data_IF_790596588366
#
_entry.id   IF_790596588366
#
_cell.length_a   1.000
_cell.length_b   1.000
_cell.length_c   1.000
_cell.angle_alpha   90.00
_cell.angle_beta   90.00
_cell.angle_gamma   90.00
#
_symmetry.space_group_name_H-M   'P 1'
#
loop_
_entity.id
_entity.type
_entity.pdbx_description
1 polymer ?
#
# COMPACT_ATOMS: atom_id res chain seq x y z
N UNK A 1 -13.00 -22.37 25.48
CA UNK A 1 -12.35 -21.99 24.08
C UNK A 1 -13.26 -20.51 23.86
N UNK A 2 -12.05 -19.78 23.33
CA UNK A 2 -12.98 -18.09 23.05
C UNK A 2 -13.15 -18.80 21.56
N UNK A 3 -14.38 -18.23 21.19
CA UNK A 3 -14.54 -17.66 19.96
C UNK A 3 -13.96 -16.97 18.84
N UNK A 4 -13.67 -17.17 17.63
CA UNK A 4 -12.97 -16.78 16.82
C UNK A 4 -14.14 -15.26 16.20
N UNK A 5 -13.81 -14.09 16.10
CA UNK A 5 -14.15 -13.16 15.68
C UNK A 5 -14.70 -13.10 13.94
N UNK A 6 -15.70 -13.98 13.35
CA UNK A 6 -16.45 -13.61 12.25
C UNK A 6 -16.02 -12.62 11.51
N UNK A 7 -15.62 -11.69 10.77
CA UNK A 7 -15.84 -10.59 9.80
C UNK A 7 -16.92 -11.04 8.96
N UNK A 8 -17.73 -9.89 9.62
CA UNK A 8 -18.84 -9.72 8.93
C UNK A 8 -18.54 -8.54 7.63
N UNK A 9 -18.47 -9.35 5.94
CA UNK A 9 -18.30 -8.49 5.10
C UNK A 9 -20.19 -7.61 4.90
N UNK A 10 -19.72 -6.54 5.15
CA UNK A 10 -20.98 -5.68 5.17
C UNK A 10 -20.61 -4.39 3.92
N UNK A 11 -20.10 -4.65 3.24
CA UNK A 11 -20.48 -3.77 2.07
C UNK A 11 -20.01 -4.23 0.41
N UNK A 12 -21.17 -5.28 0.24
CA UNK A 12 -21.22 -5.73 -0.84
C UNK A 12 -22.49 -4.91 -1.97
N UNK A 13 -22.61 -3.26 -1.74
CA UNK A 13 -23.66 -3.32 -2.50
C UNK A 13 -23.57 -1.70 -3.27
N UNK A 14 -22.83 -1.06 -3.27
CA UNK A 14 -21.94 0.31 -3.95
C UNK A 14 -20.96 0.05 -5.40
N UNK A 15 -20.74 -0.99 -5.86
CA UNK A 15 -20.12 -1.02 -6.74
C UNK A 15 -20.71 -1.68 -8.17
N UNK A 16 -21.34 -0.47 -8.51
CA UNK A 16 -21.71 -0.78 -10.23
C UNK A 16 -20.78 -0.12 -10.74
N UNK A 17 -20.18 -1.17 -11.94
CA UNK A 17 -19.65 -1.01 -12.94
C UNK A 17 -19.61 0.32 -13.64
N UNK A 18 -18.16 0.73 -13.91
CA UNK A 18 -18.28 1.73 -15.01
C UNK A 18 -16.73 0.96 -15.56
N UNK A 19 -16.98 0.37 -17.23
CA UNK A 19 -15.80 0.36 -17.83
C UNK A 19 -14.90 1.61 -18.16
N UNK A 20 -13.51 1.49 -18.22
CA UNK A 20 -12.80 1.72 -19.57
C UNK A 20 -11.50 1.22 -19.61
N UNK A 21 -10.44 0.79 -19.87
CA UNK A 21 -9.58 0.75 -20.36
C UNK A 21 -8.74 2.28 -21.27
N UNK A 22 -7.39 2.53 -20.06
CA UNK A 22 -6.37 2.93 -20.85
C UNK A 22 -5.12 2.69 -20.88
N UNK A 23 -4.49 1.73 -21.31
CA UNK A 23 -2.86 2.03 -21.59
C UNK A 23 -1.87 1.67 -20.86
N UNK A 24 -1.32 0.96 -20.78
CA UNK A 24 -0.11 0.36 -20.34
C UNK A 24 1.00 1.45 -20.32
N UNK A 25 1.73 1.84 -19.52
CA UNK A 25 3.02 2.57 -19.29
C UNK A 25 3.46 1.89 -18.29
N UNK A 26 5.06 0.80 -18.34
CA UNK A 26 5.66 0.43 -17.83
C UNK A 26 6.93 1.46 -16.97
N UNK A 27 6.74 2.38 -16.32
CA UNK A 27 6.74 3.46 -15.92
C UNK A 27 6.74 4.09 -15.47
N UNK A 28 6.94 4.88 -14.06
CA UNK A 28 6.93 6.02 -12.48
C UNK A 28 5.56 6.27 -13.12
N UNK A 29 4.67 6.71 -12.27
CA UNK A 29 3.27 7.19 -11.57
C UNK A 29 2.41 6.24 -11.27
N UNK A 30 1.42 6.80 -11.32
CA UNK A 30 -0.23 6.18 -10.61
C UNK A 30 -1.00 5.60 -11.39
N UNK A 31 -0.22 5.31 -12.79
CA UNK A 31 -0.85 4.60 -14.36
C UNK A 31 -1.36 3.35 -14.01
N UNK A 32 -2.60 2.80 -13.55
CA UNK A 32 -3.28 1.51 -13.31
C UNK A 32 -4.02 1.54 -12.32
N UNK A 33 -3.75 2.34 -11.27
CA UNK A 33 -4.34 2.62 -10.17
C UNK A 33 -5.91 3.17 -10.77
N UNK A 34 -6.96 2.44 -10.32
CA UNK A 34 -8.08 3.38 -9.78
C UNK A 34 -8.22 4.02 -9.19
N UNK A 35 -8.54 5.49 -9.15
CA UNK A 35 -8.25 6.13 -8.18
C UNK A 35 -10.43 6.56 -7.33
N UNK A 36 -10.50 6.44 -6.27
CA UNK A 36 -11.98 6.59 -5.50
C UNK A 36 -12.11 8.23 -6.36
N UNK A 37 -13.03 8.77 -7.46
CA UNK A 37 -14.27 9.26 -7.61
C UNK A 37 -15.49 9.51 -6.90
N UNK A 38 -15.48 11.04 -6.55
CA UNK A 38 -16.79 11.13 -5.92
C UNK A 38 -17.19 11.09 -4.26
N UNK A 39 -15.55 10.36 -3.44
CA UNK A 39 -15.78 10.26 -2.51
C UNK A 39 -15.83 11.13 -1.43
N UNK A 40 -17.59 11.87 -0.56
CA UNK A 40 -17.18 13.11 0.03
C UNK A 40 -15.78 12.82 1.34
N UNK A 41 -15.80 14.19 2.20
CA UNK A 41 -14.77 14.25 2.82
C UNK A 41 -14.58 13.17 4.04
N UNK A 42 -15.82 13.24 4.42
CA UNK A 42 -16.45 12.35 5.54
C UNK A 42 -15.86 10.84 5.18
N UNK A 43 -16.37 10.13 3.76
CA UNK A 43 -16.29 8.97 3.47
C UNK A 43 -14.47 8.25 3.17
N UNK A 44 -14.18 9.47 2.91
CA UNK A 44 -12.54 9.65 2.61
C UNK A 44 -12.07 9.03 3.63
N UNK A 45 -11.88 9.61 4.55
CA UNK A 45 -11.46 9.80 6.17
C UNK A 45 -12.01 8.40 6.48
N UNK A 46 -13.04 7.88 6.67
CA UNK A 46 -13.51 6.75 7.19
C UNK A 46 -13.07 5.91 6.27
N UNK A 47 -12.84 5.43 4.92
CA UNK A 47 -12.11 4.70 3.86
C UNK A 47 -10.51 4.75 4.41
N UNK A 48 -10.11 5.78 4.65
CA UNK A 48 -8.62 5.67 5.17
C UNK A 48 -8.33 5.23 6.79
N UNK A 49 -8.95 5.22 7.44
CA UNK A 49 -9.36 4.90 9.07
C UNK A 49 -9.04 3.11 8.71
N UNK A 50 -10.26 2.98 8.12
CA UNK A 50 -10.28 1.22 7.95
C UNK A 50 -9.13 0.67 6.90
N UNK A 51 -8.29 1.51 5.94
CA UNK A 51 -7.29 0.99 5.04
C UNK A 51 -8.20 0.83 3.65
N UNK A 52 -9.24 0.80 3.64
CA UNK A 52 -10.23 0.79 2.22
C UNK A 52 -9.26 1.53 1.21
N UNK A 53 -8.92 2.70 1.54
CA UNK A 53 -8.13 3.75 0.38
C UNK A 53 -6.78 3.49 1.32
N UNK A 54 -5.46 3.55 0.67
CA UNK A 54 -3.69 4.41 0.72
C UNK A 54 -3.79 5.82 0.01
N UNK A 55 -3.39 6.92 0.17
CA UNK A 55 -2.44 7.51 -0.51
C UNK A 55 -1.42 7.45 -1.10
N UNK A 56 -1.62 7.32 -1.97
CA UNK A 56 0.45 6.64 -2.34
C UNK A 56 0.33 7.82 -3.24
N UNK A 57 1.53 8.15 -3.52
CA UNK A 57 2.60 9.08 -4.64
C UNK A 57 2.98 8.66 -6.13
N UNK A 58 3.76 7.46 -5.39
CA UNK A 58 4.11 6.90 -6.93
C UNK A 58 4.39 5.07 -6.87
N UNK A 59 4.52 4.38 -7.62
CA UNK A 59 5.32 3.10 -7.79
C UNK A 59 6.10 3.01 -8.55
N UNK A 60 7.09 1.99 -8.37
CA UNK A 60 7.69 1.31 -9.51
C UNK A 60 8.21 -0.02 -9.39
N UNK A 61 8.94 -0.67 -9.75
CA UNK A 61 9.53 -1.88 -9.98
C UNK A 61 11.13 -2.28 -10.61
N UNK A 62 11.87 -2.31 -9.15
CA UNK A 62 12.97 -2.19 -9.36
C UNK A 62 13.65 -3.37 -8.47
N UNK A 63 15.21 -3.71 -9.04
CA UNK A 63 15.84 -4.75 -8.86
C UNK A 63 16.87 -4.54 -7.57
N UNK A 64 16.87 -5.32 -6.32
CA UNK A 64 17.56 -4.80 -5.69
C UNK A 64 17.68 -3.22 -5.04
N UNK A 65 16.96 -2.47 -5.02
CA UNK A 65 17.04 -1.26 -4.42
C UNK A 65 16.15 -1.18 -3.33
N UNK A 66 15.10 -1.62 -3.17
CA UNK A 66 14.46 -1.13 -1.41
C UNK A 66 14.33 -2.34 -0.73
N UNK A 67 15.09 -3.52 -1.02
CA UNK A 67 15.09 -4.51 -0.11
C UNK A 67 15.66 -5.66 -1.51
N UNK A 68 15.62 -7.30 -0.99
CA UNK A 68 15.87 -8.00 -2.09
C UNK A 68 15.11 -8.57 -2.94
N UNK A 69 15.59 -9.00 -3.88
CA UNK A 69 15.09 -9.47 -4.97
C UNK A 69 14.47 -8.43 -6.14
N UNK A 70 13.40 -8.63 -7.24
CA UNK A 70 12.98 -8.14 -8.14
C UNK A 70 11.38 -7.61 -7.33
N UNK A 71 11.13 -5.88 -6.47
CA UNK A 71 9.83 -5.68 -6.18
C UNK A 71 9.63 -4.08 -6.37
N UNK A 72 7.90 -4.19 -6.36
CA UNK A 72 7.44 -3.18 -6.32
C UNK A 72 7.48 -2.36 -5.45
N UNK A 73 7.79 -1.24 -4.91
CA UNK A 73 8.15 -0.14 -4.27
C UNK A 73 6.82 0.81 -4.29
N UNK A 74 6.67 0.85 -3.06
CA UNK A 74 5.08 1.66 -3.24
C UNK A 74 5.31 3.23 -2.52
N UNK A 75 5.35 4.14 -3.12
CA UNK A 75 5.74 5.42 -2.16
C UNK A 75 4.22 5.82 -1.40
N UNK A 76 4.70 5.99 -0.13
CA UNK A 76 3.25 6.30 0.46
C UNK A 76 3.45 8.30 0.62
N UNK A 77 2.77 8.32 0.91
CA UNK A 77 2.40 10.35 0.70
C UNK A 77 1.92 10.32 2.25
N UNK A 78 2.59 11.26 2.76
CA UNK A 78 2.32 11.79 4.44
C UNK A 78 4.16 11.17 5.21
N UNK A 79 4.49 12.23 5.72
CA UNK A 79 5.22 12.00 6.70
C UNK A 79 5.20 12.86 7.27
N UNK A 80 5.62 13.20 8.61
CA UNK A 80 5.74 13.79 9.90
C UNK A 80 7.15 14.96 10.03
N UNK A 81 7.82 13.92 9.34
CA UNK A 81 9.31 14.33 9.83
C UNK A 81 9.93 15.51 8.69
N UNK A 82 11.12 15.97 8.48
CA UNK A 82 11.32 16.73 7.99
C UNK A 82 13.34 16.68 8.25
N UNK A 83 13.62 15.17 7.32
CA UNK A 83 15.18 14.87 7.63
C UNK A 83 15.81 15.91 6.49
N UNK A 84 17.21 16.38 6.54
CA UNK A 84 18.08 17.09 5.92
C UNK A 84 18.37 16.57 4.81
N UNK A 85 18.61 15.41 4.77
CA UNK A 85 18.60 14.33 4.04
C UNK A 85 17.67 13.37 3.03
N UNK A 86 16.37 13.83 3.18
CA UNK A 86 15.44 12.96 2.65
C UNK A 86 15.16 13.13 1.10
N UNK A 87 15.23 12.20 0.30
CA UNK A 87 15.31 11.49 -1.10
C UNK A 87 14.12 11.76 -2.01
N UNK A 88 13.03 12.03 -0.84
CA UNK A 88 11.41 11.78 -1.31
C UNK A 88 10.59 13.21 -0.56
N UNK A 89 11.09 14.28 -0.91
CA UNK A 89 10.27 15.87 -0.35
C UNK A 89 8.80 15.78 -0.42
N UNK A 90 8.75 15.35 -1.90
CA UNK A 90 7.53 15.39 -2.71
C UNK A 90 6.84 15.06 -1.97
N UNK A 91 6.59 13.72 -1.22
CA UNK A 91 6.26 13.16 -0.41
C UNK A 91 5.24 13.00 0.51
N UNK A 92 5.78 14.65 1.19
CA UNK A 92 5.68 15.09 2.74
C UNK A 92 4.21 14.92 3.00
N UNK A 93 3.35 15.71 1.83
CA UNK A 93 2.25 16.21 2.37
C UNK A 93 0.81 14.71 2.06
N UNK A 94 0.29 14.69 2.97
CA UNK A 94 -0.80 13.62 2.19
C UNK A 94 -1.42 13.90 1.32
N UNK A 95 -1.98 15.45 1.20
CA UNK A 95 -2.63 15.44 -0.28
C UNK A 95 -2.27 15.80 -1.54
N UNK A 96 -0.92 15.16 -1.89
CA UNK A 96 0.33 15.36 -3.17
C UNK A 96 -0.04 13.93 -3.49
N UNK A 97 -0.26 12.93 -2.41
CA UNK A 97 -0.72 11.66 -2.92
C UNK A 97 -2.33 11.61 -3.99
N UNK A 98 -2.63 10.60 -4.73
CA UNK A 98 -3.65 10.20 -5.40
C UNK A 98 -4.00 9.16 -4.18
N UNK A 99 -5.71 9.07 -3.61
CA UNK A 99 -5.89 7.86 -3.26
C UNK A 99 -6.39 6.77 -4.12
N UNK A 100 -5.79 5.28 -3.75
CA UNK A 100 -5.92 4.11 -4.13
C UNK A 100 -6.80 2.97 -3.65
N UNK A 101 -7.81 2.38 -3.88
CA UNK A 101 -8.11 1.17 -3.61
C UNK A 101 -7.93 0.41 -3.01
N UNK A 102 -7.81 -0.15 -1.84
CA UNK A 102 -7.16 -1.37 -1.53
C UNK A 102 -7.05 -2.70 -2.30
N UNK A 103 -8.28 -2.94 -2.86
CA UNK A 103 -8.41 -4.45 -3.68
C UNK A 103 -7.52 -4.05 -5.41
N UNK A 104 -7.31 -2.46 -5.74
CA UNK A 104 -6.43 -2.39 -6.77
C UNK A 104 -5.42 -1.89 -6.64
N UNK A 105 -4.60 -1.82 -5.31
CA UNK A 105 -3.14 -1.98 -4.72
C UNK A 105 -3.21 -3.96 -4.55
N UNK A 106 -3.47 -5.18 -4.45
CA UNK A 106 -4.03 -6.08 -3.91
C UNK A 106 -3.35 -6.58 -5.46
N UNK A 107 -4.22 -6.42 -6.40
CA UNK A 107 -4.67 -6.51 -7.68
C UNK A 107 -3.24 -6.57 -8.50
N UNK A 108 -2.92 -5.56 -8.35
CA UNK A 108 -1.55 -5.25 -8.42
C UNK A 108 -0.43 -5.53 -8.00
N UNK A 109 -0.16 -6.27 -7.01
CA UNK A 109 0.28 -7.25 -6.27
C UNK A 109 0.36 -8.70 -6.93
N UNK A 110 -1.22 -8.81 -6.61
CA UNK A 110 -1.27 -10.52 -7.54
C UNK A 110 -0.50 -10.57 -9.02
N UNK A 111 -0.75 -9.48 -9.55
CA UNK A 111 -0.16 -9.72 -11.21
C UNK A 111 1.35 -9.42 -11.12
N UNK A 112 1.75 -9.41 -10.47
CA UNK A 112 3.30 -9.48 -10.20
C UNK A 112 3.94 -10.58 -9.21
N UNK A 113 3.23 -11.05 -8.99
CA UNK A 113 3.38 -12.23 -7.65
C UNK A 113 4.77 -13.28 -8.33
N UNK A 114 4.68 -13.84 -9.43
CA UNK A 114 4.77 -14.85 -10.39
C UNK A 114 6.18 -14.17 -10.29
N UNK A 115 6.83 -13.07 -10.74
CA UNK A 115 7.64 -12.31 -11.23
C UNK A 115 8.53 -12.15 -9.49
N UNK A 116 8.04 -11.61 -8.74
CA UNK A 116 7.84 -11.99 -7.35
C UNK A 116 9.16 -12.80 -6.65
N UNK A 117 8.07 -13.70 -7.06
CA UNK A 117 8.68 -15.29 -6.63
C UNK A 117 10.03 -15.75 -7.07
N UNK A 118 10.05 -15.84 -8.52
CA UNK A 118 10.91 -16.19 -9.43
C UNK A 118 12.18 -15.60 -9.18
N UNK A 119 12.31 -13.70 -8.53
CA UNK A 119 13.52 -12.93 -7.99
C UNK A 119 13.76 -13.08 -6.81
N UNK A 120 12.68 -13.44 -5.77
CA UNK A 120 13.02 -13.72 -4.62
C UNK A 120 12.76 -12.77 -4.00
N UNK A 121 12.02 -12.00 -4.64
CA UNK A 121 11.96 -10.28 -4.72
C UNK A 121 10.35 -10.17 -3.95
N UNK A 122 9.40 -9.04 -3.69
CA UNK A 122 8.19 -9.05 -3.40
C UNK A 122 7.36 -7.06 -3.74
N UNK A 123 6.85 -7.15 -2.46
CA UNK A 123 6.73 -5.44 -2.19
C UNK A 123 7.37 -4.71 -1.11
N UNK A 124 7.46 -3.43 -1.69
CA UNK A 124 7.97 -2.99 -0.58
C UNK A 124 7.12 -1.52 -0.30
N UNK A 125 6.67 -1.26 1.03
CA UNK A 125 6.33 0.57 1.41
C UNK A 125 7.06 1.07 1.93
N UNK A 126 7.41 2.50 1.01
CA UNK A 126 8.46 3.25 1.40
C UNK A 126 7.64 4.70 0.73
N UNK A 127 8.50 5.86 0.89
CA UNK A 127 8.14 7.08 0.20
C UNK A 127 8.31 7.81 1.66
N UNK A 128 6.93 8.70 1.96
CA UNK A 128 7.27 9.47 3.36
C UNK A 128 7.29 8.41 4.26
N UNK A 129 6.04 8.35 5.21
CA UNK A 129 6.56 7.65 6.50
C UNK A 129 5.00 6.53 6.34
N UNK A 130 5.27 5.36 5.84
CA UNK A 130 4.08 4.44 5.57
C UNK A 130 3.30 4.16 6.57
N UNK A 131 3.52 3.95 7.93
CA UNK A 131 2.99 4.18 8.64
C UNK A 131 2.04 5.21 9.35
N UNK A 132 1.95 6.11 8.59
CA UNK A 132 0.85 6.90 8.36
C UNK A 132 -0.50 6.45 8.35
N UNK A 133 -0.20 5.27 7.24
CA UNK A 133 -1.27 4.95 6.87
C UNK A 133 -1.12 3.12 7.03
N UNK A 134 -1.37 2.83 8.22
CA UNK A 134 -0.90 1.51 9.05
C UNK A 134 -1.91 0.76 8.57
N UNK A 135 -3.11 0.91 8.27
CA UNK A 135 -4.59 0.08 7.93
C UNK A 135 -4.57 -0.57 6.88
N UNK A 136 -3.82 0.00 5.80
CA UNK A 136 -3.97 0.31 4.10
C UNK A 136 -2.37 -0.60 4.16
N UNK A 137 -1.32 -0.22 4.79
CA UNK A 137 0.07 -0.88 4.48
C UNK A 137 -0.16 -2.12 4.95
N UNK A 138 -0.97 -2.64 6.61
CA UNK A 138 -1.39 -4.12 7.28
C UNK A 138 -2.16 -4.94 6.16
N UNK A 139 -3.02 -4.46 5.55
CA UNK A 139 -4.28 -4.95 4.99
C UNK A 139 -3.15 -5.73 3.48
N UNK A 140 -2.26 -4.84 2.86
CA UNK A 140 -1.84 -5.26 1.26
C UNK A 140 -0.60 -5.99 2.26
N UNK A 141 -0.01 -5.84 3.22
CA UNK A 141 1.03 -7.13 3.20
C UNK A 141 0.39 -8.24 3.69
N UNK A 142 -0.80 -8.48 4.59
CA UNK A 142 -1.33 -9.72 5.03
C UNK A 142 -1.79 -10.24 3.64
N UNK A 143 -2.57 -9.69 2.85
CA UNK A 143 -2.94 -10.76 1.12
C UNK A 143 -1.45 -10.82 0.32
N UNK A 144 -0.48 -9.92 0.07
CA UNK A 144 1.05 -10.24 -0.26
C UNK A 144 1.76 -12.06 0.23
N UNK A 145 1.45 -11.98 1.98
CA UNK A 145 1.62 -13.17 2.95
C UNK A 145 1.22 -14.25 1.80
N UNK A 146 -0.23 -14.36 2.20
CA UNK A 146 -1.24 -15.19 1.35
C UNK A 146 -1.13 -15.25 0.37
N UNK A 147 -0.64 -14.58 -0.71
CA UNK A 147 0.02 -15.12 -1.56
C UNK A 147 1.62 -15.81 -1.75
N UNK A 148 2.25 -15.42 -0.49
CA UNK A 148 3.68 -16.21 -0.78
C UNK A 148 4.74 -14.81 -1.02
N UNK A 149 3.99 -13.91 -1.12
CA UNK A 149 4.70 -12.43 -1.63
C UNK A 149 6.18 -11.73 -0.57
N UNK A 150 6.93 -11.94 -0.44
CA UNK A 150 8.16 -10.96 0.85
C UNK A 150 7.73 -9.73 0.63
N UNK A 151 7.31 -9.42 1.93
CA UNK A 151 6.94 -7.88 2.13
C UNK A 151 8.01 -7.13 2.68
N UNK A 152 8.65 -5.69 2.72
CA UNK A 152 9.49 -4.83 3.08
C UNK A 152 8.97 -4.00 3.68
N UNK A 153 8.92 -3.55 4.65
CA UNK A 153 8.44 -1.85 5.13
C UNK A 153 9.76 -0.91 5.63
N UNK A 154 10.30 -0.07 4.88
CA UNK A 154 11.04 1.09 4.80
C UNK A 154 10.10 2.40 5.62
N UNK A 155 10.70 2.34 6.76
CA UNK A 155 10.47 3.57 7.90
C UNK A 155 11.52 4.09 8.39
N UNK A 156 11.18 5.04 9.11
CA UNK A 156 12.07 5.91 10.17
C UNK A 156 11.91 5.27 11.64
N UNK A 157 10.81 4.36 11.91
CA UNK A 157 10.32 4.11 12.90
C UNK A 157 9.59 5.08 13.91
N UNK A 158 9.33 6.64 13.38
CA UNK A 158 8.73 7.46 14.60
C UNK A 158 7.34 7.37 14.98
N UNK A 159 6.87 6.57 13.68
CA UNK A 159 5.16 6.14 14.48
C UNK A 159 5.32 4.96 14.78
N UNK A 160 5.90 4.41 15.59
CA UNK A 160 6.36 2.45 16.19
C UNK A 160 4.75 2.83 17.17
N UNK A 161 4.42 3.43 18.01
CA UNK A 161 3.16 3.17 18.36
C UNK A 161 1.89 3.10 17.59
N UNK A 162 1.91 2.79 16.34
CA UNK A 162 1.08 2.23 15.09
C UNK A 162 1.03 1.23 14.96
N UNK A 163 2.02 0.28 15.09
CA UNK A 163 2.36 -1.26 14.99
C UNK A 163 1.86 -1.67 15.82
N UNK A 164 1.03 -2.47 15.24
CA UNK A 164 0.96 -4.08 16.48
C UNK A 164 1.23 -5.23 16.12
N UNK A 165 1.13 -6.94 17.16
CA UNK A 165 1.63 -7.76 16.91
C UNK A 165 1.22 -8.25 15.37
N UNK A 166 0.25 -8.26 14.84
CA UNK A 166 -0.38 -9.06 13.96
C UNK A 166 -0.16 -8.04 12.92
N UNK A 167 0.28 -6.48 12.43
CA UNK A 167 1.10 -6.40 11.51
C UNK A 167 2.97 -6.49 11.43
N UNK A 168 3.43 -6.71 12.83
CA UNK A 168 4.47 -7.19 12.30
C UNK A 168 5.08 -8.33 12.21
N UNK A 169 3.97 -9.61 12.08
CA UNK A 169 3.59 -11.05 11.20
C UNK A 169 4.25 -10.88 9.97
N UNK A 170 3.09 -9.75 9.93
CA UNK A 170 3.17 -10.01 7.70
C UNK A 170 4.14 -9.02 7.24
N UNK A 171 5.19 -9.01 8.74
CA UNK A 171 6.66 -7.95 7.97
C UNK A 171 7.85 -9.26 7.74
N UNK A 172 8.51 -9.08 6.51
CA UNK A 172 9.28 -10.61 6.33
C UNK A 172 11.12 -9.45 6.81
N UNK A 173 10.74 -8.01 6.37
CA UNK A 173 12.07 -7.14 6.44
C UNK A 173 11.51 -5.49 7.05
N UNK A 174 12.39 -4.71 7.54
CA UNK A 174 12.09 -3.53 8.18
C UNK A 174 13.76 -2.64 8.24
#
# INVERSE_FOLDING_TARGET
>A
MPATPTFRTTTRHMLKESKTYASQTLMGGLSGFESPIGLDRRDRLSALKSGDIGFVHSWDINTSVDGPGTRMTVFMSGCPLRCQYCQNPDTWKMRDGKPVYLDAMIKKVDRYKDLFKATHGGITFSGGESMMQPAFVSRVFHAAKEMGVHTCLDTSGFLNTNYTDEMLEDIDLC
#
